data_IF_532471921607
#
_entry.id   IF_532471921607
#
_cell.length_a   1.000
_cell.length_b   1.000
_cell.length_c   1.000
_cell.angle_alpha   90.00
_cell.angle_beta   90.00
_cell.angle_gamma   90.00
#
_symmetry.space_group_name_H-M   'P 1'
#
loop_
_entity.id
_entity.type
_entity.pdbx_description
1 polymer ?
#
# COMPACT_ATOMS: atom_id res chain seq x y z
N UNK A 1 25.29 17.80 -58.39
CA UNK A 1 26.31 19.11 -57.53
C UNK A 1 25.48 18.82 -56.16
N UNK A 2 25.08 18.38 -55.64
CA UNK A 2 26.07 18.09 -53.76
C UNK A 2 25.48 19.68 -52.92
N UNK A 3 24.72 19.39 -51.93
CA UNK A 3 24.88 19.40 -50.78
C UNK A 3 23.13 19.33 -50.10
N UNK A 4 22.88 18.28 -49.56
CA UNK A 4 22.74 17.74 -48.06
C UNK A 4 23.22 19.00 -46.70
N UNK A 5 22.46 19.16 -46.05
CA UNK A 5 22.49 19.28 -44.69
C UNK A 5 20.82 19.28 -44.22
N UNK A 6 21.53 18.27 -43.24
CA UNK A 6 20.69 17.57 -42.10
C UNK A 6 20.29 18.18 -40.98
N UNK A 7 19.16 18.58 -40.85
CA UNK A 7 18.70 19.37 -39.38
C UNK A 7 17.95 17.86 -38.86
N UNK A 8 18.31 18.17 -37.51
CA UNK A 8 18.17 17.46 -36.36
C UNK A 8 16.82 17.68 -35.47
N UNK A 9 15.37 17.20 -34.59
CA UNK A 9 15.20 17.85 -34.06
C UNK A 9 15.46 18.05 -32.64
N UNK A 10 15.60 18.48 -31.75
CA UNK A 10 16.22 18.93 -30.55
C UNK A 10 15.41 17.51 -29.61
N UNK A 11 16.14 17.19 -28.32
CA UNK A 11 15.36 16.43 -27.41
C UNK A 11 15.12 17.56 -26.34
N UNK A 12 13.93 17.65 -26.03
CA UNK A 12 13.86 18.64 -24.99
C UNK A 12 12.13 18.10 -24.59
N UNK A 13 12.47 16.76 -23.64
CA UNK A 13 11.34 16.42 -22.51
C UNK A 13 11.56 15.76 -21.46
N UNK A 14 11.93 16.79 -20.65
CA UNK A 14 12.58 15.90 -19.20
C UNK A 14 11.88 16.80 -18.43
N UNK A 15 10.53 17.67 -18.46
CA UNK A 15 9.99 17.96 -16.97
C UNK A 15 8.48 18.05 -17.50
N UNK A 16 8.33 16.82 -16.50
CA UNK A 16 6.64 16.40 -16.26
C UNK A 16 5.79 15.29 -15.32
N UNK A 17 6.98 14.85 -15.23
CA UNK A 17 6.60 14.08 -13.76
C UNK A 17 7.26 14.97 -12.32
N UNK A 18 7.92 15.48 -12.18
CA UNK A 18 8.35 16.16 -11.44
C UNK A 18 7.35 17.64 -10.66
N UNK A 19 7.26 18.24 -11.91
CA UNK A 19 6.01 19.12 -11.51
C UNK A 19 4.37 18.63 -11.16
N UNK A 20 3.99 17.52 -11.23
CA UNK A 20 2.85 17.04 -10.95
C UNK A 20 2.99 16.98 -9.50
N UNK A 21 3.87 16.02 -9.17
CA UNK A 21 3.94 15.50 -7.47
C UNK A 21 3.97 17.19 -6.56
N UNK A 22 4.82 18.46 -6.93
CA UNK A 22 4.51 18.95 -6.73
C UNK A 22 3.40 20.48 -6.42
N UNK A 23 2.65 20.28 -7.23
CA UNK A 23 1.60 21.01 -7.97
C UNK A 23 0.13 19.80 -6.57
N UNK A 24 0.54 18.84 -6.74
CA UNK A 24 -0.64 18.27 -5.71
C UNK A 24 -0.17 18.39 -4.14
N UNK A 25 0.86 18.20 -3.51
CA UNK A 25 1.41 18.37 -2.52
C UNK A 25 1.12 20.03 -2.35
N UNK A 26 1.33 21.21 -3.21
CA UNK A 26 0.76 22.25 -2.60
C UNK A 26 -0.67 22.47 -2.83
N UNK A 27 -1.74 21.67 -3.49
CA UNK A 27 -3.01 21.62 -3.65
C UNK A 27 -3.38 21.09 -1.76
N UNK A 28 -2.92 20.13 -1.59
CA UNK A 28 -3.15 19.36 -0.57
C UNK A 28 -3.15 20.30 0.56
N UNK A 29 -1.82 21.40 0.74
CA UNK A 29 -1.59 22.23 1.73
C UNK A 29 -2.24 23.35 1.56
N UNK A 30 -3.16 24.01 0.96
CA UNK A 30 -3.99 25.16 0.42
C UNK A 30 -4.99 24.45 1.06
N UNK A 31 -5.17 22.99 0.97
CA UNK A 31 -6.54 22.37 1.14
C UNK A 31 -6.73 22.17 2.74
N UNK A 32 -4.90 21.75 3.64
CA UNK A 32 -5.04 21.78 4.99
C UNK A 32 -4.69 23.14 5.79
N UNK A 33 -4.98 24.29 5.31
CA UNK A 33 -5.48 25.97 5.87
C UNK A 33 -6.48 25.44 6.54
N UNK A 34 -6.63 25.64 8.39
CA UNK A 34 -7.42 25.96 9.11
C UNK A 34 -8.06 27.10 8.58
N UNK A 35 -9.45 27.36 7.97
CA UNK A 35 -9.74 28.71 8.22
C UNK A 35 -9.94 29.36 8.87
N UNK A 36 -10.32 30.52 9.02
CA UNK A 36 -10.24 31.80 10.32
C UNK A 36 -11.39 31.30 11.50
N UNK A 37 -11.17 31.85 12.04
CA UNK A 37 -12.45 31.31 13.00
C UNK A 37 -13.50 32.42 12.90
N UNK A 38 -14.25 33.27 11.94
CA UNK A 38 -15.16 33.99 11.72
C UNK A 38 -15.95 33.21 10.74
N UNK A 39 -15.56 32.14 9.59
CA UNK A 39 -15.73 32.18 8.34
C UNK A 39 -17.01 30.67 8.95
N UNK A 40 -16.56 30.24 9.48
CA UNK A 40 -17.85 28.71 9.91
C UNK A 40 -19.27 29.05 9.46
N UNK A 41 -20.40 28.94 8.60
CA UNK A 41 -21.46 28.98 8.91
C UNK A 41 -22.24 28.11 9.97
N UNK A 42 -23.28 28.90 10.59
CA UNK A 42 -23.28 28.57 11.78
C UNK A 42 -25.13 28.43 11.64
N UNK A 43 -25.95 27.54 11.91
CA UNK A 43 -27.44 26.97 11.88
C UNK A 43 -27.79 26.97 12.96
N UNK A 44 -28.26 27.75 14.13
CA UNK A 44 -28.75 27.87 15.48
C UNK A 44 -30.21 27.18 15.33
N UNK A 45 -30.83 25.85 15.87
CA UNK A 45 -31.93 25.36 16.04
C UNK A 45 -32.16 25.73 17.65
N UNK A 46 -33.35 26.43 17.82
CA UNK A 46 -34.15 26.84 19.37
C UNK A 46 -35.35 25.85 19.03
N UNK A 47 -35.29 25.04 20.11
CA UNK A 47 -36.53 24.61 20.41
C UNK A 47 -36.73 24.58 21.87
N UNK A 48 -38.00 25.70 22.30
CA UNK A 48 -38.37 26.69 23.07
C UNK A 48 -40.05 26.64 22.83
N UNK A 49 -41.17 26.56 23.97
CA UNK A 49 -42.42 26.62 23.81
C UNK A 49 -42.63 28.39 23.83
N UNK A 50 -42.17 29.20 24.61
CA UNK A 50 -42.02 30.66 24.75
C UNK A 50 -41.19 31.43 23.43
N UNK A 51 -42.43 32.10 23.01
CA UNK A 51 -42.16 32.84 21.96
C UNK A 51 -41.11 33.90 22.55
N UNK A 52 -41.44 34.47 23.49
CA UNK A 52 -40.10 35.53 24.24
C UNK A 52 -38.89 35.34 24.42
N UNK A 53 -38.55 33.69 24.50
CA UNK A 53 -37.40 33.29 24.64
C UNK A 53 -36.58 33.44 23.16
N UNK A 54 -37.85 33.33 22.15
CA UNK A 54 -37.17 32.81 20.81
C UNK A 54 -36.74 34.46 20.52
N UNK A 55 -37.66 35.57 20.74
CA UNK A 55 -37.47 36.89 20.39
C UNK A 55 -36.30 37.22 20.76
N UNK A 56 -35.86 36.92 22.19
CA UNK A 56 -34.67 37.16 23.02
C UNK A 56 -33.59 36.68 22.13
N UNK A 57 -33.60 35.64 21.76
CA UNK A 57 -32.42 34.83 21.20
C UNK A 57 -31.85 35.46 19.79
N UNK A 58 -32.93 35.45 19.11
CA UNK A 58 -33.15 36.13 17.47
C UNK A 58 -32.60 37.43 17.55
N UNK A 59 -32.84 38.35 18.58
CA UNK A 59 -32.60 39.64 19.07
C UNK A 59 -30.67 39.49 19.68
N UNK A 60 -30.50 38.84 20.01
CA UNK A 60 -28.86 39.03 20.24
C UNK A 60 -27.98 37.97 19.01
N UNK A 61 -28.48 37.26 18.40
CA UNK A 61 -28.15 36.88 17.03
C UNK A 61 -28.38 38.29 15.75
N UNK A 62 -29.24 39.10 15.98
CA UNK A 62 -29.38 39.44 15.07
C UNK A 62 -28.22 40.67 14.04
N UNK A 63 -26.96 41.16 14.51
CA UNK A 63 -26.18 41.72 14.35
C UNK A 63 -24.79 40.39 14.30
N UNK A 64 -24.73 39.39 14.14
CA UNK A 64 -23.85 38.44 14.18
C UNK A 64 -23.91 37.76 12.86
N UNK A 65 -23.18 38.41 12.04
CA UNK A 65 -22.78 37.82 10.89
C UNK A 65 -22.28 36.50 10.65
N UNK A 66 -23.36 35.26 9.59
CA UNK A 66 -22.67 33.97 9.07
C UNK A 66 -23.49 33.04 10.54
N UNK A 67 -24.46 33.77 11.44
CA UNK A 67 -25.62 32.70 11.97
C UNK A 67 -27.09 32.63 11.57
N UNK A 68 -27.09 31.71 10.99
CA UNK A 68 -28.64 31.48 10.59
C UNK A 68 -29.30 30.90 11.78
N UNK A 69 -30.52 31.00 11.66
CA UNK A 69 -31.88 30.75 13.00
C UNK A 69 -32.94 30.00 12.56
N UNK A 70 -33.30 28.92 12.97
CA UNK A 70 -34.30 28.40 13.11
C UNK A 70 -35.33 27.91 14.42
N UNK A 71 -36.38 28.59 14.68
CA UNK A 71 -37.22 28.34 15.71
C UNK A 71 -38.38 27.26 15.78
N UNK A 72 -38.39 26.47 16.29
CA UNK A 72 -39.07 25.39 17.00
C UNK A 72 -40.08 25.55 18.10
N UNK A 73 -41.09 25.63 18.14
CA UNK A 73 -42.08 26.03 19.54
C UNK A 73 -42.31 24.79 19.88
N UNK A 74 -42.53 23.26 19.26
CA UNK A 74 -43.39 22.13 19.52
C UNK A 74 -42.69 21.24 19.81
N UNK A 75 -42.47 20.29 20.87
CA UNK A 75 -41.82 19.24 20.92
C UNK A 75 -41.32 18.12 19.85
N UNK A 76 -42.74 17.93 19.45
CA UNK A 76 -42.95 16.71 18.75
C UNK A 76 -42.54 17.03 17.06
N UNK A 77 -42.41 18.41 16.70
CA UNK A 77 -41.47 18.79 15.05
C UNK A 77 -39.85 18.53 15.55
N UNK A 78 -39.61 18.93 16.92
CA UNK A 78 -37.97 19.43 17.24
C UNK A 78 -37.14 18.60 16.61
N UNK A 79 -37.45 16.84 16.35
CA UNK A 79 -36.66 15.95 16.01
C UNK A 79 -36.67 16.20 14.56
N UNK A 80 -37.78 16.41 13.43
CA UNK A 80 -38.07 16.62 11.92
C UNK A 80 -37.27 17.82 12.14
N UNK A 81 -37.48 19.02 12.83
CA UNK A 81 -36.60 20.20 12.21
C UNK A 81 -35.08 20.16 12.48
N UNK A 82 -34.85 19.36 13.39
CA UNK A 82 -33.02 19.40 13.70
C UNK A 82 -32.79 18.29 12.20
N UNK A 83 -33.50 17.25 11.64
CA UNK A 83 -32.87 16.60 10.06
C UNK A 83 -32.85 17.55 9.27
N UNK A 84 -33.91 18.29 9.42
CA UNK A 84 -34.48 18.85 7.86
C UNK A 84 -33.34 20.11 7.82
N UNK A 85 -33.39 20.97 9.30
CA UNK A 85 -32.21 22.16 8.62
C UNK A 85 -30.96 21.81 9.06
N UNK A 86 -30.27 20.28 9.86
CA UNK A 86 -28.81 19.95 9.78
C UNK A 86 -28.28 21.44 10.94
N UNK A 87 -28.83 21.53 12.04
CA UNK A 87 -28.10 22.19 12.72
C UNK A 87 -26.50 22.40 13.05
N UNK A 88 -25.96 23.36 13.21
CA UNK A 88 -24.14 22.99 13.82
C UNK A 88 -24.70 23.42 15.75
N UNK A 89 -25.48 23.63 16.16
CA UNK A 89 -26.12 23.77 17.14
C UNK A 89 -27.42 23.62 17.66
N UNK A 90 -28.07 22.92 18.66
CA UNK A 90 -28.98 23.06 19.34
C UNK A 90 -29.73 23.87 20.31
N UNK A 91 -30.01 24.70 20.72
CA UNK A 91 -30.43 25.68 22.19
C UNK A 91 -31.61 24.60 22.23
N UNK A 92 -31.36 23.91 23.30
CA UNK A 92 -33.21 23.10 23.91
C UNK A 92 -33.27 23.55 24.74
N UNK A 93 -34.77 23.62 25.25
CA UNK A 93 -35.93 23.85 26.49
C UNK A 93 -35.84 22.76 27.47
N UNK A 94 -35.59 22.60 28.63
CA UNK A 94 -35.69 21.40 29.49
C UNK A 94 -37.32 21.48 29.94
N UNK A 95 -37.83 22.50 29.82
CA UNK A 95 -39.56 22.41 30.55
C UNK A 95 -40.33 22.86 29.47
N UNK A 96 -40.76 22.17 28.69
CA UNK A 96 -41.75 21.83 27.43
C UNK A 96 -43.09 21.58 27.88
N UNK A 97 -44.41 21.82 27.23
CA UNK A 97 -45.59 21.43 27.44
C UNK A 97 -45.54 19.88 26.35
N UNK A 98 -45.92 18.52 27.20
CA UNK A 98 -45.96 17.53 26.42
C UNK A 98 -44.42 17.03 26.74
N UNK A 99 -43.61 16.98 25.94
CA UNK A 99 -42.18 15.91 25.96
C UNK A 99 -40.73 16.83 26.97
N UNK A 100 -40.74 16.24 27.90
CA UNK A 100 -39.35 16.49 28.85
C UNK A 100 -38.60 16.58 28.00
N UNK A 101 -37.80 17.85 28.04
CA UNK A 101 -36.32 18.21 27.10
C UNK A 101 -35.43 17.65 27.48
N UNK A 102 -35.15 16.56 28.33
CA UNK A 102 -34.22 15.70 28.95
C UNK A 102 -34.45 14.40 27.95
N UNK A 103 -36.08 13.98 27.54
CA UNK A 103 -36.06 12.85 26.62
C UNK A 103 -35.89 13.47 25.06
N UNK A 104 -35.86 14.60 24.54
CA UNK A 104 -35.14 15.29 23.09
C UNK A 104 -34.05 14.60 23.08
N UNK A 105 -33.14 15.21 24.18
CA UNK A 105 -31.79 15.70 24.17
C UNK A 105 -31.23 13.88 23.87
N UNK A 106 -32.01 12.81 24.71
CA UNK A 106 -31.69 11.42 24.34
C UNK A 106 -31.89 11.59 23.23
N UNK A 107 -33.20 11.78 22.45
CA UNK A 107 -33.68 11.42 21.23
C UNK A 107 -32.81 11.94 19.87
N UNK A 108 -32.34 12.90 20.28
CA UNK A 108 -30.94 13.39 19.29
C UNK A 108 -30.11 12.43 19.43
N UNK A 109 -29.17 12.30 20.30
CA UNK A 109 -28.14 11.19 20.73
C UNK A 109 -28.61 10.13 20.04
N UNK A 110 -29.55 9.42 19.72
CA UNK A 110 -30.01 8.57 19.52
C UNK A 110 -29.75 8.29 17.99
N UNK A 111 -30.31 9.75 17.14
CA UNK A 111 -30.20 9.57 15.74
C UNK A 111 -28.95 9.54 15.30
N UNK A 112 -28.85 8.83 13.53
CA UNK A 112 -27.80 9.01 13.65
C UNK A 112 -27.24 9.94 12.67
N UNK A 113 -27.96 10.97 12.49
CA UNK A 113 -28.16 12.03 11.60
C UNK A 113 -27.70 13.25 12.60
N UNK A 114 -28.08 13.40 13.46
CA UNK A 114 -27.45 14.29 14.19
C UNK A 114 -27.47 14.15 15.87
N UNK A 115 -26.70 12.89 16.36
CA UNK A 115 -26.59 12.88 17.49
C UNK A 115 -25.52 13.69 17.91
N UNK A 116 -24.15 13.91 17.09
CA UNK A 116 -22.75 14.91 16.96
C UNK A 116 -23.34 16.23 16.89
N UNK A 117 -24.40 16.41 16.98
CA UNK A 117 -24.59 17.92 17.14
C UNK A 117 -24.71 18.39 18.46
N UNK A 118 -23.75 19.85 18.38
CA UNK A 118 -23.78 20.31 20.03
C UNK A 118 -25.42 19.94 20.54
N UNK A 119 -25.16 20.21 21.85
CA UNK A 119 -26.48 20.23 22.48
C UNK A 119 -26.38 21.47 23.62
N UNK A 120 -26.59 22.74 23.51
CA UNK A 120 -27.09 23.24 24.47
C UNK A 120 -28.53 23.16 25.27
N UNK A 121 -28.38 22.99 26.52
CA UNK A 121 -29.90 22.91 27.66
C UNK A 121 -29.84 24.16 27.60
N UNK A 122 -31.23 25.13 27.93
CA UNK A 122 -31.83 26.50 28.67
C UNK A 122 -32.53 25.61 29.50
N UNK A 123 -32.35 26.26 31.06
CA UNK A 123 -33.16 26.06 31.63
C UNK A 123 -33.87 27.87 32.61
N UNK A 124 -34.03 27.61 33.49
CA UNK A 124 -35.23 28.81 34.09
C UNK A 124 -34.44 29.40 35.62
N UNK A 125 -33.81 28.53 35.92
CA UNK A 125 -33.13 28.32 37.36
C UNK A 125 -31.66 27.73 37.54
N UNK A 126 -30.69 27.64 37.82
CA UNK A 126 -29.29 27.13 37.70
C UNK A 126 -29.46 26.31 39.00
N UNK A 127 -30.22 24.71 38.81
CA UNK A 127 -30.00 23.88 39.75
C UNK A 127 -28.82 22.84 39.54
N UNK A 128 -28.43 22.28 40.43
CA UNK A 128 -26.83 21.53 40.33
C UNK A 128 -27.46 20.11 39.60
N UNK A 129 -28.55 19.60 40.29
CA UNK A 129 -29.29 18.28 40.03
C UNK A 129 -29.95 18.04 38.35
N UNK A 130 -30.13 19.65 37.81
CA UNK A 130 -30.72 19.30 36.84
C UNK A 130 -29.87 19.43 35.75
N UNK A 131 -28.83 20.44 36.00
CA UNK A 131 -27.62 20.34 35.18
C UNK A 131 -26.59 18.73 35.44
N UNK A 132 -26.63 18.49 36.19
CA UNK A 132 -25.82 17.23 36.19
C UNK A 132 -26.79 16.15 35.25
N UNK A 133 -28.09 16.09 35.29
CA UNK A 133 -28.79 15.29 34.46
C UNK A 133 -29.07 15.35 32.91
N UNK A 134 -28.74 16.79 33.01
CA UNK A 134 -28.59 17.27 31.46
C UNK A 134 -27.45 16.76 30.79
N UNK A 135 -26.18 16.74 30.95
CA UNK A 135 -25.11 16.43 30.60
C UNK A 135 -24.81 14.92 31.09
N UNK A 136 -25.39 14.21 31.81
CA UNK A 136 -25.29 12.64 31.56
C UNK A 136 -26.50 11.82 30.89
N UNK A 137 -27.71 12.95 30.19
CA UNK A 137 -28.11 13.35 29.17
C UNK A 137 -27.54 12.84 27.62
N UNK A 138 -26.57 13.50 27.94
CA UNK A 138 -25.90 14.07 26.32
C UNK A 138 -25.56 15.52 26.25
N UNK A 139 -26.31 15.77 26.75
CA UNK A 139 -26.01 17.56 26.93
C UNK A 139 -24.62 17.97 26.68
N UNK A 140 -24.03 19.40 26.05
CA UNK A 140 -22.76 19.84 25.73
C UNK A 140 -22.73 21.29 26.42
N UNK A 141 -23.65 21.91 26.70
CA UNK A 141 -23.40 22.43 28.02
C UNK A 141 -24.97 23.13 28.39
N UNK A 142 -24.47 23.97 29.37
CA UNK A 142 -25.93 24.29 30.17
C UNK A 142 -26.19 25.92 30.12
N UNK A 143 -27.27 26.71 29.97
CA UNK A 143 -27.14 27.93 30.38
C UNK A 143 -28.54 28.23 31.04
N UNK A 144 -28.75 29.55 31.61
CA UNK A 144 -29.95 29.86 32.42
C UNK A 144 -30.58 31.35 31.57
N UNK A 145 -31.89 30.88 31.57
CA UNK A 145 -32.53 32.13 30.56
C UNK A 145 -33.03 33.06 31.24
N UNK A 146 -32.80 34.41 31.04
CA UNK A 146 -32.20 34.85 29.70
C UNK A 146 -30.48 34.67 29.68
N UNK A 147 -29.63 34.43 28.78
CA UNK A 147 -28.34 34.88 29.29
C UNK A 147 -27.57 35.73 28.07
N UNK A 148 -26.64 36.41 28.00
CA UNK A 148 -26.14 37.87 28.11
C UNK A 148 -25.75 37.08 26.77
N UNK A 149 -26.09 38.69 25.74
CA UNK A 149 -25.62 38.52 24.33
C UNK A 149 -24.24 37.88 24.27
N UNK A 150 -23.28 38.33 25.02
CA UNK A 150 -21.80 37.94 24.83
C UNK A 150 -21.63 36.60 24.74
N UNK A 151 -22.41 36.04 26.21
CA UNK A 151 -22.28 34.66 26.90
C UNK A 151 -22.97 33.41 25.67
N UNK A 152 -24.06 34.01 25.16
CA UNK A 152 -24.83 33.28 24.16
C UNK A 152 -24.51 33.08 22.85
N UNK A 153 -23.51 34.37 21.98
CA UNK A 153 -23.01 34.02 20.96
C UNK A 153 -21.88 33.00 21.07
N UNK A 154 -20.93 33.58 22.11
CA UNK A 154 -19.71 32.63 22.39
C UNK A 154 -20.11 30.87 22.20
N UNK A 155 -20.65 30.65 22.91
CA UNK A 155 -20.90 29.13 22.98
C UNK A 155 -21.36 28.80 21.75
N UNK A 156 -22.66 29.95 21.05
CA UNK A 156 -22.88 29.26 19.76
C UNK A 156 -21.72 28.94 18.84
N UNK A 157 -20.84 29.89 18.43
CA UNK A 157 -19.65 29.99 17.75
C UNK A 157 -18.85 28.98 17.81
N UNK A 158 -18.57 28.48 19.47
CA UNK A 158 -17.87 27.52 20.15
C UNK A 158 -17.59 26.28 19.34
N UNK A 159 -19.18 25.63 20.27
CA UNK A 159 -19.33 24.60 19.83
C UNK A 159 -20.16 24.30 18.01
N UNK A 160 -20.35 25.58 17.37
CA UNK A 160 -20.81 25.22 15.93
C UNK A 160 -19.37 25.13 15.19
N UNK A 161 -18.30 25.59 15.71
CA UNK A 161 -16.77 25.27 14.97
C UNK A 161 -16.26 23.91 15.54
N UNK A 162 -16.46 23.66 17.19
CA UNK A 162 -16.05 22.47 16.90
C UNK A 162 -16.86 20.97 16.35
N UNK A 163 -18.48 21.59 15.92
CA UNK A 163 -18.96 20.55 15.23
C UNK A 163 -18.35 20.47 13.72
N UNK A 164 -18.27 21.61 13.37
CA UNK A 164 -17.55 21.36 11.82
C UNK A 164 -16.19 21.28 11.54
N UNK A 165 -15.73 21.71 12.48
CA UNK A 165 -14.26 21.07 12.78
C UNK A 165 -14.14 19.36 13.06
N UNK A 166 -14.78 18.46 13.13
CA UNK A 166 -15.06 17.37 13.61
C UNK A 166 -15.80 16.36 12.33
N UNK A 167 -17.02 17.04 11.64
CA UNK A 167 -17.13 16.81 10.21
C UNK A 167 -16.32 17.08 9.32
N UNK A 168 -15.66 18.19 9.11
CA UNK A 168 -14.24 18.30 7.98
C UNK A 168 -13.04 17.05 8.78
N UNK A 169 -12.74 16.78 10.33
CA UNK A 169 -11.75 15.66 10.42
C UNK A 169 -12.07 14.27 9.52
N UNK A 170 -13.73 13.91 10.05
CA UNK A 170 -13.87 12.54 9.65
C UNK A 170 -13.98 12.29 8.17
N UNK A 171 -14.50 13.41 7.41
CA UNK A 171 -14.28 13.63 5.87
C UNK A 171 -12.68 13.41 5.44
N UNK A 172 -11.85 14.35 5.68
CA UNK A 172 -9.85 14.16 5.78
C UNK A 172 -9.60 12.99 5.97
N UNK A 173 -10.24 12.29 6.44
CA UNK A 173 -9.52 10.68 7.57
C UNK A 173 -10.10 9.90 6.33
N UNK A 174 -11.65 9.84 5.99
CA UNK A 174 -12.10 8.85 4.61
C UNK A 174 -10.94 9.10 3.40
N UNK A 175 -10.90 10.54 2.92
CA UNK A 175 -10.30 10.42 2.25
C UNK A 175 -8.93 10.29 1.47
N UNK A 176 -8.10 10.22 3.23
CA UNK A 176 -6.65 9.69 3.42
C UNK A 176 -6.99 8.70 3.21
N UNK A 177 -7.33 7.90 3.56
CA UNK A 177 -7.74 6.20 3.64
C UNK A 177 -7.74 5.88 1.98
N UNK A 178 -8.67 6.43 1.36
CA UNK A 178 -8.94 6.14 0.14
C UNK A 178 -7.42 5.95 -0.45
N UNK A 179 -6.85 7.59 -0.07
CA UNK A 179 -5.82 7.53 -0.97
C UNK A 179 -4.78 6.55 -0.81
N UNK A 180 -4.29 6.43 0.32
CA UNK A 180 -3.28 5.50 0.61
C UNK A 180 -3.84 4.00 0.31
N UNK A 181 -4.95 3.06 0.32
CA UNK A 181 -4.90 2.14 -0.41
C UNK A 181 -4.94 2.41 -2.12
N UNK A 182 -5.18 3.12 -2.91
CA UNK A 182 -4.96 3.37 -4.00
C UNK A 182 -3.66 3.68 -4.46
N UNK A 183 -2.71 4.05 -3.41
CA UNK A 183 -1.22 4.57 -3.70
C UNK A 183 -0.74 2.70 -3.23
N UNK A 184 -0.76 2.02 -2.45
CA UNK A 184 -0.70 0.65 -2.07
C UNK A 184 -1.08 -0.35 -3.63
N UNK A 185 -2.22 0.09 -3.72
CA UNK A 185 -2.23 -1.00 -5.20
C UNK A 185 -1.62 -0.82 -6.42
N UNK A 186 -1.37 0.75 -6.41
CA UNK A 186 -0.33 1.08 -7.62
C UNK A 186 0.88 0.76 -7.32
N UNK A 187 1.19 0.60 -6.45
CA UNK A 187 2.92 0.05 -5.95
C UNK A 187 3.07 -1.29 -6.08
N UNK A 188 2.08 -1.94 -5.42
CA UNK A 188 2.00 -3.57 -6.01
C UNK A 188 2.07 -3.58 -6.90
N UNK A 189 1.40 -2.81 -8.16
CA UNK A 189 1.19 -3.42 -9.68
C UNK A 189 2.24 -2.91 -10.24
N UNK A 190 3.08 -1.59 -9.96
CA UNK A 190 4.37 -1.32 -10.57
C UNK A 190 5.42 -2.66 -10.30
N UNK A 191 5.46 -2.88 -8.76
CA UNK A 191 6.63 -3.96 -8.68
C UNK A 191 6.16 -5.24 -9.22
N UNK A 192 5.10 -5.40 -9.81
CA UNK A 192 4.67 -6.82 -9.83
C UNK A 192 5.32 -6.51 -11.85
N UNK A 193 4.50 -5.62 -12.56
CA UNK A 193 4.95 -5.07 -14.16
C UNK A 193 6.66 -4.89 -14.08
N UNK A 194 7.49 -3.77 -13.20
CA UNK A 194 8.78 -4.08 -13.21
C UNK A 194 9.70 -5.31 -12.92
N UNK A 195 9.32 -5.94 -12.09
CA UNK A 195 10.30 -7.09 -11.29
C UNK A 195 9.77 -8.57 -11.34
N UNK A 196 8.54 -8.55 -12.26
CA UNK A 196 8.21 -9.72 -12.26
C UNK A 196 8.00 -10.46 -13.75
N UNK A 197 7.95 -12.34 -14.03
CA UNK A 197 7.78 -12.39 -15.02
C UNK A 197 6.41 -12.64 -15.60
N UNK A 198 5.55 -12.07 -16.64
CA UNK A 198 4.25 -12.27 -16.54
C UNK A 198 3.59 -13.87 -16.89
N UNK A 199 4.39 -14.76 -17.28
CA UNK A 199 3.85 -16.35 -17.14
C UNK A 199 4.21 -17.28 -15.86
N UNK A 200 5.43 -16.99 -15.27
CA UNK A 200 5.59 -17.57 -13.89
C UNK A 200 5.42 -16.57 -13.09
N UNK A 201 5.78 -15.89 -12.73
CA UNK A 201 5.65 -15.13 -11.11
C UNK A 201 6.97 -14.51 -10.51
N UNK A 202 7.61 -15.81 -11.68
CA UNK A 202 8.95 -15.35 -10.61
C UNK A 202 9.82 -14.20 -10.54
N UNK A 203 10.76 -13.71 -10.46
CA UNK A 203 11.27 -12.32 -11.16
C UNK A 203 11.83 -12.39 -12.64
N UNK A 204 11.89 -11.26 -13.36
CA UNK A 204 12.20 -11.42 -14.87
C UNK A 204 13.90 -10.65 -14.70
N UNK A 205 14.54 -10.58 -15.95
CA UNK A 205 15.56 -11.10 -16.06
C UNK A 205 16.26 -9.60 -16.01
N UNK A 206 15.48 -8.58 -15.98
CA UNK A 206 15.60 -7.21 -16.04
C UNK A 206 15.91 -7.21 -14.29
N UNK A 207 15.58 -7.64 -13.40
CA UNK A 207 15.44 -7.42 -12.17
C UNK A 207 16.44 -8.37 -11.83
N UNK A 208 16.65 -9.71 -12.31
CA UNK A 208 17.82 -10.60 -11.81
C UNK A 208 19.23 -9.97 -11.99
N UNK A 209 18.94 -9.18 -13.44
CA UNK A 209 20.50 -8.61 -13.87
C UNK A 209 21.15 -7.52 -12.59
N UNK A 210 19.51 -6.74 -12.31
CA UNK A 210 20.05 -5.66 -10.64
C UNK A 210 20.24 -6.02 -9.81
N UNK A 211 19.63 -7.21 -9.02
CA UNK A 211 19.83 -7.71 -7.92
C UNK A 211 21.42 -8.52 -7.68
N UNK A 212 21.58 -9.14 -8.99
CA UNK A 212 22.80 -10.03 -9.39
C UNK A 212 23.87 -8.36 -9.19
N UNK A 213 23.76 -7.62 -9.78
CA UNK A 213 24.62 -6.46 -9.40
C UNK A 213 25.10 -5.75 -8.02
N UNK A 214 23.88 -6.29 -7.47
CA UNK A 214 24.12 -5.56 -6.18
C UNK A 214 24.24 -6.86 -4.87
N UNK A 215 24.32 -7.34 -5.19
CA UNK A 215 24.95 -8.89 -4.60
C UNK A 215 26.21 -8.61 -5.38
N UNK A 216 26.58 -9.01 -5.97
CA UNK A 216 28.46 -8.98 -6.60
C UNK A 216 29.16 -7.52 -5.52
N UNK A 217 28.04 -6.74 -5.62
CA UNK A 217 28.98 -5.39 -4.88
C UNK A 217 29.43 -5.71 -3.50
N UNK A 218 28.17 -6.27 -2.76
CA UNK A 218 28.14 -6.78 -1.50
C UNK A 218 28.71 -7.94 -0.93
N UNK A 219 28.93 -8.92 -1.51
CA UNK A 219 30.10 -10.22 -1.84
C UNK A 219 31.95 -9.29 -1.87
N UNK A 220 31.91 -8.90 -3.01
CA UNK A 220 33.03 -8.38 -2.71
C UNK A 220 33.05 -7.07 -1.79
N UNK A 221 32.52 -6.44 -0.88
CA UNK A 221 33.16 -5.86 0.11
C UNK A 221 33.03 -6.69 1.49
N UNK A 222 31.92 -8.04 2.14
CA UNK A 222 31.76 -8.89 2.45
C UNK A 222 33.01 -9.98 2.49
N UNK A 223 34.23 -10.24 1.35
CA UNK A 223 34.55 -11.17 0.72
C UNK A 223 33.66 -12.18 0.74
N UNK A 224 32.36 -12.54 0.73
CA UNK A 224 31.39 -13.73 0.98
C UNK A 224 31.25 -14.25 -0.32
N UNK A 225 31.20 -15.64 -0.48
CA UNK A 225 30.42 -16.43 -1.53
C UNK A 225 29.12 -15.93 -1.92
N UNK A 226 29.12 -15.85 -3.30
CA UNK A 226 28.12 -15.79 -4.22
C UNK A 226 28.00 -16.64 -5.44
N UNK A 227 27.12 -17.14 -5.57
CA UNK A 227 26.58 -18.49 -6.28
C UNK A 227 25.62 -18.41 -7.28
N UNK A 228 25.83 -18.81 -8.39
CA UNK A 228 24.53 -19.09 -9.29
C UNK A 228 24.26 -20.21 -10.17
N UNK A 229 23.11 -20.63 -10.41
CA UNK A 229 22.80 -21.92 -10.32
C UNK A 229 21.98 -21.02 -12.58
N UNK A 230 22.03 -21.81 -13.26
CA UNK A 230 21.35 -21.54 -14.49
C UNK A 230 20.58 -23.07 -14.83
N UNK A 231 19.44 -23.18 -14.96
CA UNK A 231 19.00 -24.41 -15.16
C UNK A 231 18.17 -23.89 -16.58
N UNK A 232 17.94 -25.18 -17.39
CA UNK A 232 17.03 -25.02 -18.39
C UNK A 232 16.15 -26.64 -18.62
N UNK A 233 14.91 -26.30 -19.17
CA UNK A 233 14.01 -27.41 -19.31
C UNK A 233 14.37 -28.53 -20.50
N UNK A 234 14.79 -29.90 -20.20
CA UNK A 234 15.26 -30.76 -21.28
C UNK A 234 14.14 -30.54 -21.84
N UNK A 235 14.67 -30.65 -23.64
CA UNK A 235 13.79 -31.05 -25.07
C UNK A 235 12.61 -30.42 -25.22
N UNK A 236 12.93 -28.79 -24.19
CA UNK A 236 11.49 -28.11 -24.02
C UNK A 236 10.74 -27.59 -25.75
N UNK A 237 11.44 -27.33 -26.55
CA UNK A 237 11.03 -27.35 -27.67
C UNK A 237 10.79 -28.43 -28.69
N UNK A 238 10.85 -29.72 -28.22
CA UNK A 238 9.90 -30.81 -28.66
C UNK A 238 8.90 -31.10 -27.86
N UNK A 239 8.85 -30.88 -26.65
CA UNK A 239 7.93 -30.61 -25.73
C UNK A 239 6.37 -29.80 -26.56
N UNK A 240 6.93 -28.83 -26.85
CA UNK A 240 6.18 -27.42 -27.86
C UNK A 240 5.40 -28.42 -28.78
N UNK A 241 6.49 -28.65 -29.29
CA UNK A 241 6.40 -29.15 -31.23
C UNK A 241 5.10 -30.26 -31.18
N UNK A 242 4.89 -31.58 -29.62
CA UNK A 242 4.27 -32.50 -29.13
C UNK A 242 2.94 -32.20 -28.79
N UNK A 243 3.00 -30.79 -27.77
CA UNK A 243 1.44 -30.84 -26.91
C UNK A 243 1.25 -29.40 -26.93
N UNK A 244 1.83 -28.55 -28.04
CA UNK A 244 1.62 -27.36 -27.92
C UNK A 244 2.51 -26.00 -26.74
N UNK A 245 2.03 -24.95 -27.61
CA UNK A 245 2.32 -24.30 -26.53
C UNK A 245 1.93 -23.55 -25.02
N UNK A 246 0.43 -24.15 -25.18
CA UNK A 246 -0.38 -23.76 -24.28
C UNK A 246 -0.36 -24.47 -22.93
N UNK A 247 0.54 -25.93 -23.41
CA UNK A 247 0.71 -27.02 -22.69
C UNK A 247 2.19 -26.90 -21.90
N UNK A 248 2.84 -26.28 -23.27
CA UNK A 248 4.28 -25.81 -22.65
C UNK A 248 4.55 -24.53 -21.58
N UNK A 249 3.61 -23.56 -21.86
CA UNK A 249 3.21 -22.00 -20.53
C UNK A 249 2.85 -22.95 -18.89
N UNK A 250 1.81 -24.01 -19.15
CA UNK A 250 2.03 -24.81 -17.86
C UNK A 250 2.87 -25.65 -17.28
N UNK A 251 3.97 -26.33 -18.08
CA UNK A 251 5.10 -26.85 -17.82
C UNK A 251 6.42 -25.76 -16.98
N UNK A 252 6.16 -24.65 -17.96
CA UNK A 252 7.18 -23.77 -17.40
C UNK A 252 6.50 -23.08 -15.70
N UNK A 253 4.83 -22.41 -15.89
CA UNK A 253 4.82 -22.47 -14.41
C UNK A 253 4.91 -23.63 -13.11
N UNK A 254 4.81 -24.47 -13.37
CA UNK A 254 5.26 -25.33 -12.62
C UNK A 254 6.59 -25.72 -12.02
N UNK A 255 7.41 -25.87 -13.50
CA UNK A 255 8.71 -25.27 -13.02
C UNK A 255 8.88 -24.26 -11.99
N UNK A 256 8.64 -23.14 -12.79
CA UNK A 256 9.03 -22.17 -11.71
C UNK A 256 8.37 -22.04 -10.41
N UNK A 257 7.36 -22.59 -10.19
CA UNK A 257 6.71 -22.48 -8.86
C UNK A 257 7.13 -23.96 -7.88
N UNK A 258 8.10 -24.54 -8.52
CA UNK A 258 8.90 -25.73 -7.85
C UNK A 258 10.33 -25.29 -7.47
N UNK A 259 10.83 -24.53 -8.46
CA UNK A 259 12.24 -23.87 -7.99
C UNK A 259 12.30 -22.99 -7.06
N UNK A 260 11.29 -22.20 -6.95
CA UNK A 260 10.47 -21.33 -6.33
C UNK A 260 10.91 -21.75 -4.45
N UNK A 261 9.74 -22.94 -4.65
CA UNK A 261 9.67 -23.48 -3.44
C UNK A 261 10.36 -24.19 -2.58
N UNK A 262 11.54 -24.56 -3.43
CA UNK A 262 12.84 -25.47 -3.16
C UNK A 262 13.61 -24.39 -2.34
N UNK A 263 13.82 -23.13 -2.63
CA UNK A 263 14.72 -21.91 -2.20
C UNK A 263 13.90 -21.54 -0.46
N UNK A 264 15.27 -21.14 0.71
CA UNK A 264 14.42 -21.07 1.71
C UNK A 264 15.20 -20.16 2.65
N UNK A 265 16.35 -19.01 1.89
CA UNK A 265 16.68 -17.86 2.66
C UNK A 265 15.76 -16.75 1.90
N UNK A 266 15.55 -16.15 3.00
CA UNK A 266 14.92 -14.08 2.35
C UNK A 266 16.19 -13.81 0.82
N UNK A 267 17.56 -14.08 0.97
CA UNK A 267 18.15 -13.61 0.08
C UNK A 267 18.39 -14.34 -1.34
N UNK A 268 17.84 -15.81 -1.24
CA UNK A 268 17.72 -16.45 -2.22
C UNK A 268 16.91 -15.73 -3.25
N UNK A 269 17.02 -15.72 -4.50
CA UNK A 269 16.37 -15.55 -5.93
C UNK A 269 16.23 -16.12 -7.11
N UNK A 270 14.96 -16.49 -7.57
CA UNK A 270 14.63 -17.32 -8.89
C UNK A 270 13.99 -16.17 -9.67
N UNK A 271 14.90 -16.52 -11.05
CA UNK A 271 14.20 -16.01 -11.85
C UNK A 271 14.09 -16.11 -13.16
N UNK A 272 13.43 -16.34 -14.28
CA UNK A 272 13.05 -16.48 -15.47
C UNK A 272 13.85 -15.59 -15.80
N UNK A 273 14.74 -16.64 -16.56
CA UNK A 273 15.93 -15.73 -17.53
C UNK A 273 15.81 -15.59 -18.82
N UNK A 274 14.79 -16.05 -19.39
CA UNK A 274 14.23 -16.41 -21.19
C UNK A 274 14.03 -17.48 -21.61
N UNK A 275 12.48 -17.48 -22.37
CA UNK A 275 12.15 -18.68 -22.79
C UNK A 275 12.16 -19.85 -21.76
N UNK A 276 12.41 -20.64 -21.67
CA UNK A 276 12.97 -22.01 -21.57
C UNK A 276 13.97 -22.06 -19.91
N UNK A 277 14.55 -21.38 -20.14
CA UNK A 277 15.74 -20.74 -19.04
C UNK A 277 15.51 -20.42 -17.84
N UNK A 278 15.92 -20.39 -16.51
CA UNK A 278 15.90 -20.48 -15.22
C UNK A 278 16.89 -19.35 -14.68
N UNK A 279 17.08 -18.70 -13.84
CA UNK A 279 18.25 -18.78 -13.14
C UNK A 279 18.04 -18.40 -11.70
N UNK A 280 18.80 -18.99 -10.78
CA UNK A 280 18.78 -19.19 -8.98
C UNK A 280 19.87 -18.26 -8.66
N UNK A 281 20.35 -16.96 -8.04
CA UNK A 281 21.26 -15.83 -7.03
C UNK A 281 20.89 -16.43 -5.73
N UNK A 282 22.13 -16.92 -5.45
CA UNK A 282 22.78 -17.60 -4.30
C UNK A 282 23.67 -17.09 -3.19
N UNK A 283 23.46 -15.48 -2.57
CA UNK A 283 24.10 -15.23 -1.87
C UNK A 283 24.70 -16.10 -0.36
N UNK A 284 26.01 -15.69 0.42
CA UNK A 284 26.77 -16.38 0.97
C UNK A 284 26.62 -18.13 0.63
N UNK A 285 26.48 -18.33 -0.22
CA UNK A 285 26.17 -20.18 -0.70
C UNK A 285 27.60 -20.78 -1.15
N UNK A 286 28.16 -21.61 -0.21
CA UNK A 286 29.32 -22.66 -1.08
C UNK A 286 28.88 -23.51 -1.91
N UNK A 287 30.06 -24.03 -3.05
CA UNK A 287 30.17 -24.79 -3.76
C UNK A 287 29.26 -26.01 -3.90
N UNK A 288 29.14 -26.68 -2.16
CA UNK A 288 28.77 -27.79 -1.93
C UNK A 288 27.03 -27.41 -1.43
N UNK A 289 26.79 -26.11 -0.92
CA UNK A 289 25.55 -26.09 -0.78
C UNK A 289 24.96 -25.73 -1.82
N UNK A 290 25.43 -25.32 -3.05
CA UNK A 290 24.77 -25.07 -4.52
C UNK A 290 24.88 -26.42 -4.99
N UNK A 291 25.38 -27.60 -5.22
CA UNK A 291 25.37 -28.77 -5.56
C UNK A 291 24.42 -29.04 -4.64
N UNK A 292 23.51 -29.17 -3.25
CA UNK A 292 23.09 -29.59 -2.58
C UNK A 292 21.40 -28.95 -3.20
N UNK A 293 21.07 -27.98 -3.35
CA UNK A 293 20.24 -27.41 -3.71
C UNK A 293 19.90 -27.34 -5.08
N UNK A 294 20.67 -27.44 -6.15
CA UNK A 294 20.55 -27.61 -7.91
C UNK A 294 20.20 -29.15 -7.62
N UNK A 295 20.79 -30.22 -6.91
CA UNK A 295 20.33 -31.48 -7.24
C UNK A 295 18.65 -31.72 -6.39
N UNK A 296 18.53 -30.97 -5.11
CA UNK A 296 17.15 -31.16 -5.13
C UNK A 296 16.17 -30.44 -5.61
N UNK A 297 16.59 -29.44 -6.57
CA UNK A 297 15.60 -28.87 -7.66
C UNK A 297 15.22 -29.88 -8.82
N UNK A 298 16.54 -30.39 -9.05
CA UNK A 298 16.25 -31.44 -10.10
C UNK A 298 15.63 -32.65 -9.61
N UNK A 299 15.40 -33.39 -8.70
CA UNK A 299 15.00 -34.49 -7.86
C UNK A 299 13.54 -33.84 -8.06
N UNK A 300 12.95 -32.55 -7.49
CA UNK A 300 11.75 -32.32 -7.23
C UNK A 300 11.06 -32.08 -8.51
N UNK A 301 11.63 -31.75 -9.62
CA UNK A 301 10.94 -31.52 -10.79
C UNK A 301 10.96 -32.84 -11.90
N UNK A 302 11.41 -33.54 -11.40
CA UNK A 302 11.14 -34.99 -11.94
C UNK A 302 10.49 -35.61 -11.35
N UNK A 303 10.38 -35.63 -10.01
CA UNK A 303 9.22 -35.91 -9.39
C UNK A 303 7.65 -35.63 -9.73
N UNK A 304 7.56 -34.22 -10.48
CA UNK A 304 6.48 -34.19 -11.07
C UNK A 304 5.56 -34.74 -11.87
N UNK A 305 6.29 -35.78 -12.31
CA UNK A 305 6.19 -36.89 -13.18
C UNK A 305 5.50 -36.29 -14.88
N UNK A 306 5.74 -34.96 -15.14
CA UNK A 306 4.93 -34.07 -16.41
C UNK A 306 5.29 -34.91 -17.25
N UNK A 307 4.26 -35.63 -17.80
CA UNK A 307 4.40 -36.33 -19.34
C UNK A 307 5.39 -35.82 -20.08
N UNK A 308 6.31 -36.29 -20.82
CA UNK A 308 6.99 -35.97 -21.97
C UNK A 308 7.44 -37.14 -22.92
N UNK A 309 6.48 -38.00 -23.91
CA UNK A 309 6.78 -39.27 -24.57
C UNK A 309 8.25 -39.31 -25.40
N UNK A 310 8.28 -38.46 -25.74
CA UNK A 310 9.90 -38.10 -27.04
C UNK A 310 10.35 -37.35 -26.08
N UNK A 311 11.17 -37.35 -24.92
CA UNK A 311 12.06 -36.48 -24.09
C UNK A 311 12.75 -37.51 -24.74
N UNK A 312 14.57 -37.35 -24.41
CA UNK A 312 15.85 -38.31 -24.57
C UNK A 312 16.23 -38.55 -23.19
N UNK A 313 15.48 -37.92 -21.94
CA UNK A 313 15.91 -38.27 -20.62
C UNK A 313 15.09 -39.34 -19.86
N UNK A 314 13.95 -39.36 -20.61
CA UNK A 314 13.27 -40.91 -20.28
C UNK A 314 11.52 -40.31 -20.53
N UNK A 315 10.46 -40.42 -19.54
CA UNK A 315 9.40 -40.51 -19.82
C UNK A 315 8.43 -38.96 -19.49
N UNK A 316 9.43 -38.65 -18.46
CA UNK A 316 8.69 -37.26 -18.06
C UNK A 316 9.57 -35.77 -18.33
N UNK A 317 9.41 -34.73 -18.17
CA UNK A 317 10.28 -33.83 -17.91
C UNK A 317 11.22 -33.60 -16.90
N UNK A 318 12.32 -33.27 -17.56
CA UNK A 318 13.41 -32.96 -16.76
C UNK A 318 14.18 -31.42 -17.20
N UNK A 319 15.25 -31.42 -16.08
CA UNK A 319 16.13 -29.85 -16.23
C UNK A 319 17.29 -30.21 -15.87
N UNK A 320 18.20 -29.64 -16.88
CA UNK A 320 19.53 -29.47 -16.92
C UNK A 320 19.69 -28.45 -15.99
N UNK A 321 21.06 -28.35 -15.24
CA UNK A 321 21.57 -27.12 -14.08
C UNK A 321 23.03 -27.44 -14.45
N UNK A 322 23.29 -25.84 -14.59
CA UNK A 322 24.70 -25.53 -13.99
C UNK A 322 24.87 -24.54 -13.07
N UNK A 323 25.82 -25.07 -12.12
CA UNK A 323 26.06 -23.75 -11.05
C UNK A 323 27.84 -23.36 -10.89
N UNK A 324 27.45 -22.26 -10.61
CA UNK A 324 28.83 -21.52 -9.91
C UNK A 324 28.97 -20.88 -9.06
N UNK A 325 30.06 -20.57 -8.59
CA UNK A 325 30.55 -20.02 -7.05
C UNK A 325 31.27 -19.01 -7.21
N UNK A 326 31.52 -18.17 -6.31
CA UNK A 326 33.19 -17.61 -6.26
C UNK A 326 32.86 -16.29 -5.33
N UNK A 327 34.14 -16.08 -4.87
CA UNK A 327 34.48 -15.10 -3.90
C UNK A 327 34.23 -13.51 -4.88
N UNK A 328 33.33 -12.79 -4.87
CA UNK A 328 33.79 -11.53 -5.80
C UNK A 328 34.97 -10.73 -5.30
N UNK A 329 35.75 -10.31 -6.28
CA UNK A 329 37.32 -9.35 -5.65
C UNK A 329 37.10 -8.50 -6.99
N UNK A 330 37.85 -7.44 -6.52
CA UNK A 330 38.31 -6.04 -7.14
C UNK A 330 38.99 -6.12 -8.18
N UNK A 331 38.36 -6.57 -9.51
CA UNK A 331 39.05 -6.65 -11.23
C UNK A 331 38.29 -7.71 -11.57
N UNK A 332 37.45 -8.40 -11.01
CA UNK A 332 37.25 -9.70 -12.05
C UNK A 332 35.54 -8.73 -12.29
N UNK A 333 35.10 -9.27 -13.11
CA UNK A 333 34.22 -9.25 -13.84
C UNK A 333 32.86 -10.01 -13.26
N UNK A 334 31.69 -9.76 -13.20
CA UNK A 334 30.59 -10.06 -12.91
C UNK A 334 30.04 -11.32 -13.96
N UNK A 335 30.38 -10.96 -15.39
CA UNK A 335 30.45 -11.87 -16.19
C UNK A 335 31.20 -13.05 -16.02
N UNK A 336 32.06 -13.23 -15.52
CA UNK A 336 32.97 -14.61 -15.61
C UNK A 336 32.01 -15.57 -14.71
N UNK A 337 31.27 -15.42 -13.81
CA UNK A 337 30.04 -16.33 -12.78
C UNK A 337 29.11 -16.76 -13.65
N UNK A 338 28.32 -15.79 -14.57
CA UNK A 338 27.51 -16.03 -15.23
C UNK A 338 28.27 -17.18 -16.42
N UNK A 339 28.99 -16.90 -17.00
CA UNK A 339 29.96 -17.57 -18.24
C UNK A 339 30.43 -19.43 -17.47
N UNK A 340 30.92 -19.01 -15.91
CA UNK A 340 30.95 -20.14 -15.35
C UNK A 340 29.67 -21.09 -15.28
N UNK A 341 28.63 -20.62 -14.84
CA UNK A 341 27.55 -22.01 -14.73
C UNK A 341 26.84 -21.84 -15.94
N UNK A 342 26.89 -21.26 -16.82
CA UNK A 342 26.56 -21.33 -18.56
C UNK A 342 27.40 -22.42 -19.04
N UNK A 343 28.77 -22.58 -18.54
CA UNK A 343 29.71 -23.86 -18.86
C UNK A 343 29.74 -24.82 -18.45
N UNK A 344 28.89 -24.65 -17.46
CA UNK A 344 28.67 -26.23 -16.12
C UNK A 344 27.30 -27.06 -16.80
N UNK A 345 26.65 -25.27 -17.39
CA UNK A 345 24.38 -25.86 -18.01
C UNK A 345 25.00 -26.24 -19.18
N UNK A 346 26.18 -26.12 -20.08
CA UNK A 346 26.47 -26.64 -21.39
C UNK A 346 26.81 -28.36 -21.25
N UNK A 347 27.94 -28.51 -20.13
CA UNK A 347 28.42 -29.81 -19.70
C UNK A 347 27.33 -30.82 -19.14
N UNK A 348 26.10 -30.04 -18.58
CA UNK A 348 25.49 -31.03 -18.13
C UNK A 348 24.28 -31.53 -18.97
N UNK A 349 23.92 -30.50 -19.83
CA UNK A 349 23.38 -30.89 -21.08
C UNK A 349 24.24 -32.33 -22.28
N UNK A 350 25.24 -31.47 -22.29
CA UNK A 350 26.21 -32.50 -23.36
C UNK A 350 25.88 -33.98 -23.10
N UNK A 351 26.54 -34.10 -21.23
CA UNK A 351 26.73 -35.29 -20.53
C UNK A 351 25.55 -36.61 -20.71
N UNK A 352 24.26 -35.97 -21.25
CA UNK A 352 22.92 -36.73 -20.96
C UNK A 352 22.21 -35.77 -20.33
N UNK A 353 21.93 -34.68 -19.99
CA UNK A 353 20.64 -33.92 -19.94
C UNK A 353 20.49 -34.44 -17.93
N UNK A 354 19.58 -34.13 -17.34
CA UNK A 354 18.96 -33.98 -16.38
C UNK A 354 20.01 -34.68 -15.58
N UNK A 355 20.83 -33.62 -15.47
CA UNK A 355 21.85 -33.69 -14.10
C UNK A 355 22.12 -32.51 -14.14
N UNK A 356 23.06 -32.34 -12.70
CA UNK A 356 23.80 -31.06 -12.19
C UNK A 356 25.21 -31.22 -12.40
N UNK A 357 25.27 -29.93 -12.89
CA UNK A 357 27.27 -29.87 -13.09
C UNK A 357 27.11 -28.58 -12.66
N UNK A 358 28.67 -28.64 -11.74
CA UNK A 358 29.08 -27.29 -11.06
C UNK A 358 30.42 -26.93 -12.07
N UNK A 359 30.68 -25.91 -12.02
CA UNK A 359 31.99 -25.06 -12.59
C UNK A 359 33.01 -24.84 -11.18
N UNK A 360 33.61 -25.78 -11.08
CA UNK A 360 34.85 -25.43 -9.64
C UNK A 360 35.32 -24.11 -9.69
N UNK A 361 35.63 -23.51 -10.76
CA UNK A 361 36.94 -22.29 -10.95
C UNK A 361 38.24 -23.55 -11.01
N UNK A 362 39.30 -22.74 -11.35
CA UNK A 362 40.67 -23.09 -11.32
C UNK A 362 40.63 -23.61 -9.68
N UNK A 363 40.82 -24.34 -9.14
CA UNK A 363 41.51 -24.75 -8.04
C UNK A 363 42.75 -23.64 -7.24
N UNK A 364 42.12 -22.84 -6.40
CA UNK A 364 43.48 -22.66 -6.25
C UNK A 364 44.57 -23.58 -5.18
N UNK A 365 45.70 -24.12 -5.91
CA UNK A 365 46.82 -24.57 -5.53
C UNK A 365 46.61 -24.51 -4.04
N UNK A 366 46.78 -25.67 -3.24
CA UNK A 366 46.89 -25.46 -1.88
C UNK A 366 48.29 -25.24 -2.06
N UNK A 367 49.06 -23.90 -1.18
CA UNK A 367 50.73 -24.05 -1.33
C UNK A 367 51.18 -25.30 -0.09
N UNK A 368 51.36 -26.64 -0.62
CA UNK A 368 51.29 -27.57 0.69
C UNK A 368 53.19 -27.48 -0.03
N UNK A 369 53.77 -26.54 0.36
CA UNK A 369 55.07 -26.55 -0.04
C UNK A 369 55.96 -26.76 1.67
N UNK A 370 55.51 -28.40 1.75
CA UNK A 370 56.62 -28.87 2.87
C UNK A 370 57.64 -29.26 2.36
N UNK A 371 58.94 -28.59 2.23
CA UNK A 371 60.11 -28.63 2.41
C UNK A 371 60.80 -29.09 3.48
N UNK A 372 61.08 -30.52 2.85
CA UNK A 372 61.61 -31.87 3.83
C UNK A 372 63.38 -30.72 4.61
N UNK A 373 63.50 -30.88 5.87
CA UNK A 373 64.83 -30.93 6.47
C UNK A 373 65.11 -32.10 7.23
#
# INVERSE_FOLDING_TARGET
>A
MTSDSTRRPGHDNGTSAADGAGAALEAARATLQAPPATDVPVMVLLVDDQTIVAQAVLRALADEDGIDFHYCPRSDDALAAAVETRPTVILQDLVMPGTDGLSLVKAYRTNPVIRDVPIIVLSNKEEPVIKSAAFAAGANDYLVKLPDRIELVARIRYHSRSYVNLLQRDEAYRALRQSQQQLLEANLELRRLTHSDGLTGLSNRRYLDEYLNAEWRRGTRERSELSLLMIDVDNFKLYNDTYGHVSGDDVLKRVASTVESCLGRPGDLAARFGGEEFAVVLPGTSPGGVRLLAEKIRLAIEALRLEHVHSSTGRYVTISIGGASVVPAAGTPMTSLIEAADRALYRAKHQGKNRVAIDAGPAMASDGGGQPA
#
